data_IF_918241685971
#
_entry.id   IF_918241685971
#
_cell.length_a   1.000
_cell.length_b   1.000
_cell.length_c   1.000
_cell.angle_alpha   90.00
_cell.angle_beta   90.00
_cell.angle_gamma   90.00
#
_symmetry.space_group_name_H-M   'P 1'
#
loop_
_entity.id
_entity.type
_entity.pdbx_description
1 polymer ?
#
# COMPACT_ATOMS: atom_id res chain seq x y z
N UNK A 1 -0.22 1.09 19.03
CA UNK A 1 -0.77 0.26 17.65
C UNK A 1 -0.31 1.19 16.51
N UNK A 2 0.83 0.98 15.44
CA UNK A 2 1.30 1.65 14.92
C UNK A 2 0.80 1.13 13.07
N UNK A 3 0.05 2.42 12.83
CA UNK A 3 -0.96 2.28 11.47
C UNK A 3 0.20 3.10 10.53
N UNK A 4 0.01 2.29 9.49
CA UNK A 4 0.58 2.55 8.13
C UNK A 4 -0.53 3.07 7.52
N UNK A 5 -0.51 4.50 6.37
CA UNK A 5 -1.33 4.75 5.41
C UNK A 5 -0.79 4.84 4.25
N UNK A 6 -1.60 4.04 3.28
CA UNK A 6 -1.33 4.05 1.58
C UNK A 6 -2.60 4.51 1.19
N UNK A 7 -2.08 6.13 0.85
CA UNK A 7 -3.11 6.36 -0.52
C UNK A 7 -2.30 6.28 -2.00
N UNK A 8 -3.35 5.41 -3.02
CA UNK A 8 -3.20 4.78 -3.67
C UNK A 8 -4.22 5.71 -4.70
N UNK A 9 -4.30 5.75 -5.70
CA UNK A 9 -5.33 6.49 -7.10
C UNK A 9 -5.30 5.17 -7.59
N UNK A 10 -7.14 5.10 -7.81
CA UNK A 10 -7.48 3.90 -8.62
C UNK A 10 -7.69 4.36 -10.58
N UNK A 11 -7.86 2.98 -10.91
CA UNK A 11 -8.30 3.05 -12.60
C UNK A 11 -8.83 4.18 -12.95
N UNK A 12 -9.79 5.04 -11.98
CA UNK A 12 -10.74 5.59 -12.25
C UNK A 12 -10.37 6.98 -11.92
N UNK A 13 -8.97 7.17 -11.69
CA UNK A 13 -8.32 8.44 -10.76
C UNK A 13 -8.97 8.94 -9.49
N UNK A 14 -9.68 7.98 -8.40
CA UNK A 14 -10.23 8.16 -7.22
C UNK A 14 -8.92 7.96 -6.42
N UNK A 15 -8.49 9.04 -5.73
CA UNK A 15 -7.51 9.01 -4.21
C UNK A 15 -8.40 8.15 -3.43
N UNK A 16 -7.95 6.99 -3.00
CA UNK A 16 -8.47 6.34 -2.11
C UNK A 16 -7.34 6.01 -1.10
N UNK A 17 -7.49 5.99 0.23
CA UNK A 17 -7.24 6.02 1.26
C UNK A 17 -7.49 5.00 2.19
N UNK A 18 -6.13 3.89 2.26
CA UNK A 18 -6.04 2.39 2.56
C UNK A 18 -5.36 2.60 3.91
N UNK A 19 -5.68 2.39 5.31
CA UNK A 19 -4.81 2.38 6.77
C UNK A 19 -4.65 0.39 6.70
N UNK A 20 -3.57 0.42 7.10
CA UNK A 20 -3.01 -1.12 7.02
C UNK A 20 -2.57 -1.19 8.58
N UNK A 21 -2.98 -1.83 9.64
CA UNK A 21 -2.81 -1.94 11.28
C UNK A 21 -1.54 -3.17 10.41
N UNK A 22 -0.33 -2.89 10.71
CA UNK A 22 0.91 -3.38 10.25
C UNK A 22 1.60 -3.09 11.95
N UNK A 23 2.33 -4.30 12.21
CA UNK A 23 3.04 -4.52 13.71
C UNK A 23 4.75 -2.89 13.10
N UNK A 24 5.19 -3.20 11.85
CA UNK A 24 6.52 -2.31 11.55
C UNK A 24 6.19 -1.90 9.74
N UNK A 25 7.41 -1.20 9.53
CA UNK A 25 7.03 -0.94 7.80
C UNK A 25 7.30 -2.07 7.23
N UNK A 26 7.93 -2.85 7.07
CA UNK A 26 8.09 -4.21 6.44
C UNK A 26 6.95 -5.44 6.03
N UNK A 27 5.85 -5.43 7.16
CA UNK A 27 4.63 -5.74 7.05
C UNK A 27 3.97 -5.06 6.70
N UNK A 28 3.49 -3.43 6.57
CA UNK A 28 3.13 -2.96 5.66
C UNK A 28 2.78 -3.31 3.90
N UNK A 29 4.38 -3.19 3.88
CA UNK A 29 4.09 -3.48 2.28
C UNK A 29 4.39 -4.87 2.17
N UNK A 30 4.39 -5.88 2.69
CA UNK A 30 3.96 -7.06 2.59
C UNK A 30 2.38 -7.50 2.42
N UNK A 31 1.76 -6.32 2.72
CA UNK A 31 0.21 -6.50 3.30
C UNK A 31 -0.06 -5.45 1.56
N UNK A 32 0.42 -4.83 1.10
CA UNK A 32 0.17 -3.39 0.13
C UNK A 32 0.17 -4.98 -1.05
N UNK A 33 1.30 -5.11 -1.14
CA UNK A 33 1.96 -5.86 -2.11
C UNK A 33 0.81 -6.84 -2.60
N UNK A 34 0.37 -7.78 -1.46
CA UNK A 34 -1.06 -8.98 -1.59
C UNK A 34 -2.03 -8.65 -1.70
N UNK A 35 -2.47 -7.00 -1.85
CA UNK A 35 -3.93 -6.57 -1.89
C UNK A 35 -3.59 -6.00 -3.10
N UNK A 36 -2.64 -5.62 -4.36
CA UNK A 36 -2.46 -4.74 -4.73
C UNK A 36 -2.13 -5.63 -6.40
N UNK A 37 -1.27 -6.78 -6.00
CA UNK A 37 -0.43 -7.28 -6.69
C UNK A 37 1.20 -6.27 -7.07
N UNK A 38 2.37 -7.37 -7.35
CA UNK A 38 3.75 -7.35 -7.37
C UNK A 38 4.19 -6.24 -8.07
N UNK A 39 3.50 -6.29 -9.27
CA UNK A 39 3.48 -5.50 -10.73
C UNK A 39 2.98 -3.95 -10.11
N UNK A 40 2.23 -3.75 -9.23
CA UNK A 40 1.63 -2.10 -8.90
C UNK A 40 2.44 -1.83 -8.15
N UNK A 41 2.31 -3.04 -6.94
CA UNK A 41 3.60 -2.10 -5.96
C UNK A 41 4.81 -1.75 -6.38
N UNK A 42 5.97 -2.39 -6.69
CA UNK A 42 6.65 -2.49 -7.34
C UNK A 42 7.04 -0.96 -8.58
N UNK A 43 5.62 -0.56 -9.31
CA UNK A 43 5.38 0.17 -10.09
C UNK A 43 5.51 1.59 -9.14
N UNK A 44 5.07 1.49 -7.65
CA UNK A 44 4.74 2.94 -7.07
C UNK A 44 6.09 2.78 -5.65
N UNK A 45 6.71 1.63 -5.64
CA UNK A 45 7.78 1.65 -4.18
C UNK A 45 8.70 2.38 -5.71
N UNK A 46 9.04 3.52 -5.09
CA UNK A 46 10.39 4.59 -5.56
C UNK A 46 11.53 3.65 -4.62
N UNK A 47 12.61 3.42 -5.57
CA UNK A 47 13.94 2.74 -5.37
C UNK A 47 14.76 4.08 -4.18
#
# INVERSE_FOLDING_TARGET
MSRYAITHVDAQRVRRHLVIGAANRAMAWECAERLYGSAWFMSCKKA
#
